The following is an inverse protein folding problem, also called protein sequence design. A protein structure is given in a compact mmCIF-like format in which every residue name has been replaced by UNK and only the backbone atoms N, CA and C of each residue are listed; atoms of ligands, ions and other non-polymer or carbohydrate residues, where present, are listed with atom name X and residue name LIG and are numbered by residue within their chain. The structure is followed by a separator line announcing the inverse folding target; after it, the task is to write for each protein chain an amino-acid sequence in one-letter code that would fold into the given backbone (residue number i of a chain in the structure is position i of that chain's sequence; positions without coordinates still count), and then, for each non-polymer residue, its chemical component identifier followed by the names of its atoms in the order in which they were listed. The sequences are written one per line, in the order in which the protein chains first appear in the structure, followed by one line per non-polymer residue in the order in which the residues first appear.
data_IF_397344228908
#
_entry.id   IF_397344228908
#
_cell.length_a   1.000
_cell.length_b   1.000
_cell.length_c   1.000
_cell.angle_alpha   90.00
_cell.angle_beta   90.00
_cell.angle_gamma   90.00
#
_symmetry.space_group_name_H-M   'P 1'
#
loop_
_entity.id
_entity.type
_entity.pdbx_description
1 polymer ?
#
# COMPACT_ATOMS: atom_id res chain seq x y z
N UNK A 1 4.42 15.08 -3.69
CA UNK A 1 3.12 15.19 -2.98
C UNK A 1 2.73 13.77 -3.82
N UNK A 2 2.29 12.47 -2.89
CA UNK A 2 1.80 11.47 -3.80
C UNK A 2 0.27 11.70 -4.04
N UNK A 3 -0.24 11.15 -5.18
CA UNK A 3 -1.82 11.02 -5.07
C UNK A 3 -2.34 9.97 -5.00
N UNK A 4 -3.24 9.83 -4.45
CA UNK A 4 -3.76 8.14 -4.32
C UNK A 4 -4.91 8.42 -4.72
N UNK A 5 -5.65 7.00 -5.24
CA UNK A 5 -6.71 6.91 -6.09
C UNK A 5 -6.85 5.81 -5.20
N UNK A 6 -9.08 5.88 -5.02
CA UNK A 6 -9.02 4.69 -4.31
C UNK A 6 -10.48 4.41 -4.25
N UNK A 7 -10.80 2.55 -4.18
CA UNK A 7 -12.32 2.55 -4.10
C UNK A 7 -12.62 1.41 -3.52
N UNK A 8 -14.05 1.08 -3.40
CA UNK A 8 -14.42 -0.51 -2.42
C UNK A 8 -14.03 -1.54 -3.57
N UNK A 9 -13.42 -2.57 -2.62
CA UNK A 9 -12.49 -3.76 -3.29
C UNK A 9 -13.81 -4.51 -3.86
N UNK A 10 -13.65 -5.72 -4.87
CA UNK A 10 -14.54 -6.88 -4.98
C UNK A 10 -13.97 -7.84 -4.08
N UNK A 11 -12.97 -8.40 -4.18
CA UNK A 11 -11.74 -9.23 -3.77
C UNK A 11 -11.54 -9.04 -2.21
N UNK A 12 -11.15 -7.21 -1.83
CA UNK A 12 -10.43 -6.79 -1.21
C UNK A 12 -11.46 -5.90 -0.25
N UNK A 13 -10.94 -5.36 0.94
CA UNK A 13 -11.83 -4.28 1.52
C UNK A 13 -11.08 -2.32 0.70
N UNK A 14 -10.64 -3.04 0.60
CA UNK A 14 -10.23 -1.70 -0.93
C UNK A 14 -9.09 -2.13 -1.60
N UNK A 15 -9.45 -1.14 -3.00
CA UNK A 15 -8.25 -1.02 -4.05
C UNK A 15 -8.21 0.32 -4.31
N UNK A 16 -6.38 0.37 -4.18
CA UNK A 16 -5.79 1.73 -4.57
C UNK A 16 -4.41 1.39 -6.04
N UNK A 17 -4.33 2.96 -6.28
CA UNK A 17 -3.15 3.05 -6.77
C UNK A 17 -2.64 4.42 -6.39
N UNK A 18 -0.92 4.26 -6.68
CA UNK A 18 -0.62 5.58 -6.06
C UNK A 18 0.40 6.26 -7.21
N UNK A 19 0.37 7.83 -7.50
CA UNK A 19 1.08 8.00 -8.58
C UNK A 19 2.31 9.06 -8.09
N UNK A 20 2.99 9.08 -8.42
CA UNK A 20 4.05 10.14 -7.82
C UNK A 20 5.12 11.27 -8.88
N UNK A 21 4.15 12.05 -9.36
CA UNK A 21 5.33 12.47 -10.86
C UNK A 21 5.80 13.61 -10.40
N UNK A 22 6.24 14.52 -9.38
CA UNK A 22 7.28 15.52 -8.51
C UNK A 22 8.09 14.29 -8.33
N UNK A 23 8.23 13.22 -8.30
CA UNK A 23 9.45 12.53 -8.29
C UNK A 23 10.09 11.49 -8.82
N UNK A 24 9.15 11.84 -10.16
CA UNK A 24 10.16 11.06 -11.35
C UNK A 24 9.62 9.89 -11.54
N UNK A 25 9.02 9.44 -10.47
CA UNK A 25 7.82 7.94 -10.48
C UNK A 25 6.58 8.39 -11.41
N UNK A 26 6.13 7.18 -12.72
CA UNK A 26 4.81 7.29 -13.27
C UNK A 26 3.82 6.81 -11.95
N UNK A 27 4.45 5.71 -11.14
CA UNK A 27 3.53 4.89 -10.56
C UNK A 27 4.36 4.18 -9.46
N UNK A 28 3.53 4.20 -8.40
CA UNK A 28 4.56 3.19 -7.44
C UNK A 28 4.27 2.36 -7.04
N UNK A 29 4.82 0.82 -7.02
CA UNK A 29 3.94 -0.52 -7.31
C UNK A 29 3.37 -0.36 -5.97
N UNK A 30 3.88 -0.31 -4.74
CA UNK A 30 3.06 -0.49 -3.62
C UNK A 30 3.43 0.35 -2.52
N UNK A 31 2.49 1.59 -2.31
CA UNK A 31 2.61 2.64 -1.22
C UNK A 31 2.58 2.46 0.32
N UNK A 32 3.47 2.38 1.33
CA UNK A 32 2.82 1.85 2.45
C UNK A 32 2.38 3.11 2.97
N UNK A 33 3.52 4.46 2.79
CA UNK A 33 2.67 5.61 3.13
C UNK A 33 1.74 6.51 2.92
N UNK A 34 0.88 6.12 1.84
CA UNK A 34 -0.20 6.20 1.02
C UNK A 34 -1.17 5.80 1.99
N UNK A 35 -1.01 4.39 1.96
CA UNK A 35 -1.66 3.77 3.17
C UNK A 35 -1.98 4.06 4.68
N UNK A 36 -1.03 5.02 5.07
CA UNK A 36 -1.64 5.94 6.16
C UNK A 36 -2.67 6.85 6.30
N UNK A 37 -3.52 7.14 5.07
CA UNK A 37 -4.53 7.84 4.93
C UNK A 37 -5.28 6.75 4.13
N UNK A 38 -5.09 6.05 3.20
CA UNK A 38 -5.75 5.30 2.87
C UNK A 38 -7.08 4.24 3.64
N UNK A 39 -6.11 3.66 4.86
CA UNK A 39 -6.68 2.24 5.86
C UNK A 39 -7.57 3.44 6.93
N UNK A 40 -6.81 4.30 7.57
CA UNK A 40 -8.39 5.08 8.78
C UNK A 40 -9.17 5.41 7.51
N UNK A 41 -9.82 5.72 6.11
CA UNK A 41 -10.30 6.38 5.58
C UNK A 41 -11.65 5.07 5.06
N UNK A 42 -10.91 3.64 4.85
CA UNK A 42 -11.62 2.91 4.33
C UNK A 42 -12.14 1.89 5.71
N UNK A 43 -11.62 2.11 6.82
CA UNK A 43 -11.93 1.44 8.43
C UNK A 43 -12.68 2.21 8.55
N UNK A 44 -12.99 3.33 8.98
CA UNK A 44 -14.21 4.11 8.97
C UNK A 44 -15.48 3.95 8.18
N UNK A 45 -15.30 4.24 6.99
CA UNK A 45 -16.37 3.46 5.88
C UNK A 45 -16.99 2.70 5.96
N UNK A 46 -16.42 1.14 6.02
CA UNK A 46 -16.37 0.04 6.45
C UNK A 46 -17.06 -0.45 7.70
N UNK A 47 -16.73 0.20 8.26
CA UNK A 47 -16.80 -0.47 10.52
C UNK A 47 -15.78 -1.33 10.90
N UNK A 48 -15.03 -1.39 9.89
CA UNK A 48 -13.53 -2.74 10.03
C UNK A 48 -12.44 -2.07 10.87
N UNK A 49 -11.55 -2.47 11.77
CA UNK A 49 -10.49 -1.93 12.08
C UNK A 49 -9.35 -2.91 11.73
N UNK A 50 -9.58 -4.06 10.84
CA UNK A 50 -8.50 -4.95 9.89
C UNK A 50 -9.14 -5.12 8.67
N UNK A 51 -8.36 -4.50 7.75
CA UNK A 51 -8.91 -4.26 6.36
C UNK A 51 -7.56 -4.80 5.32
N UNK A 52 -7.76 -5.62 4.32
CA UNK A 52 -6.96 -6.41 3.23
C UNK A 52 -7.08 -5.39 1.99
N UNK A 53 -5.87 -4.66 2.19
CA UNK A 53 -6.18 -3.77 0.99
C UNK A 53 -5.17 -4.35 -0.32
N UNK A 54 -5.66 -3.79 -1.46
CA UNK A 54 -4.77 -4.29 -2.97
C UNK A 54 -4.30 -3.03 -3.38
N UNK A 55 -3.26 -2.88 -3.34
CA UNK A 55 -2.34 -1.68 -4.80
C UNK A 55 -2.65 -2.04 -5.93
N UNK A 56 -3.90 -2.04 -7.21
CA UNK A 56 -3.96 -2.45 -8.68
C UNK A 56 -2.79 -1.93 -9.27
N UNK A 57 -1.44 -1.57 -8.73
CA UNK A 57 -0.42 -1.27 -10.08
C UNK A 57 -0.29 -2.42 -10.80
N UNK A 58 0.82 -2.37 -11.82
CA UNK A 58 1.36 -3.38 -12.78
C UNK A 58 1.89 -4.53 -12.16
N UNK A 59 2.77 -4.42 -11.07
CA UNK A 59 3.32 -5.46 -10.24
C UNK A 59 2.12 -6.44 -9.22
N UNK A 60 0.96 -5.33 -8.79
CA UNK A 60 0.14 -5.76 -7.79
C UNK A 60 0.30 -5.50 -6.30
N UNK A 61 0.06 -5.48 -5.09
CA UNK A 61 0.33 -5.37 -3.77
C UNK A 61 -0.71 -6.00 -3.10
N UNK A 62 -0.47 -6.64 -2.08
CA UNK A 62 -1.05 -7.30 -0.90
C UNK A 62 -1.04 -6.21 0.34
N UNK A 63 -2.10 -5.85 1.32
CA UNK A 63 -1.18 -5.24 2.09
C UNK A 63 -2.37 -5.43 3.30
N UNK A 64 -2.35 -5.86 4.50
CA UNK A 64 -2.81 -6.47 5.71
C UNK A 64 -2.68 -5.56 6.64
N UNK A 65 -3.66 -4.93 7.26
CA UNK A 65 -3.92 -3.64 7.77
C UNK A 65 -4.38 -3.91 9.13
N UNK A 66 -4.35 -3.27 10.34
CA UNK A 66 -4.74 -3.23 11.25
C UNK A 66 -4.43 -1.57 11.96
N UNK A 67 -5.77 -0.79 12.07
CA UNK A 67 -5.64 0.18 13.07
C UNK A 67 -5.76 -0.41 14.80
N UNK A 68 -4.69 0.89 15.45
CA UNK A 68 -4.96 0.24 17.00
C UNK A 68 -4.21 1.53 17.52
N UNK A 69 -5.49 2.18 17.74
CA UNK A 69 -5.79 3.42 18.29
C UNK A 69 -5.34 4.60 17.28
N UNK A 70 -4.32 5.82 17.77
CA UNK A 70 -3.74 6.40 16.77
C UNK A 70 -2.49 5.71 15.53
N UNK A 71 -2.31 4.75 15.84
CA UNK A 71 -1.60 4.28 14.79
C UNK A 71 -2.03 3.03 13.50
N UNK A 72 -1.76 2.41 12.63
CA UNK A 72 -1.59 1.62 12.04
C UNK A 72 -0.49 0.42 11.70
N UNK A 73 -0.83 -0.88 12.01
CA UNK A 73 0.42 -1.82 11.61
C UNK A 73 -0.07 -2.08 10.12
N UNK A 74 1.08 -2.47 9.26
CA UNK A 74 0.98 -2.84 8.14
C UNK A 74 1.55 -3.90 7.84
N UNK A 75 1.37 -5.01 7.50
CA UNK A 75 2.55 -6.03 6.70
C UNK A 75 2.23 -6.21 5.33
N UNK A 76 2.97 -7.00 4.83
CA UNK A 76 2.79 -7.49 3.39
C UNK A 76 3.91 -8.88 3.27
N UNK A 77 3.53 -9.76 2.35
CA UNK A 77 5.04 -10.95 2.50
C UNK A 77 6.09 -10.05 1.62
N UNK A 78 7.20 -10.71 1.23
CA UNK A 78 8.19 -10.05 0.59
C UNK A 78 8.76 -11.43 -0.18
N UNK A 79 9.27 -11.35 -1.27
CA UNK A 79 10.15 -12.29 -2.13
C UNK A 79 11.32 -11.57 -2.53
N UNK A 80 12.37 -12.77 -1.78
CA UNK A 80 13.81 -12.24 -2.54
C UNK A 80 13.93 -12.52 -3.61
N UNK A 81 14.97 -11.74 -4.66
CA UNK A 81 15.04 -11.20 -5.86
C UNK A 81 16.27 -11.68 -6.42
N UNK A 82 17.52 -11.11 -5.72
CA UNK A 82 18.78 -11.42 -5.75
C UNK A 82 19.48 -11.59 -4.57
N UNK A 83 20.88 -12.32 -3.95
CA UNK A 83 21.79 -11.72 -3.22
C UNK A 83 23.47 -11.32 -3.91
N UNK A 84 23.29 -10.73 -3.70
CA UNK A 84 25.32 -10.32 -4.19
C UNK A 84 25.91 -9.80 -3.57
N UNK A 85 27.06 -10.05 -3.34
CA UNK A 85 28.74 -9.33 -2.95
C UNK A 85 28.90 -7.73 -4.05
N UNK A 86 28.85 -6.44 -3.12
CA UNK A 86 28.88 -5.06 -3.84
C UNK A 86 30.11 -5.18 -3.67
N UNK A 87 31.64 -4.75 -4.67
CA UNK A 87 32.65 -4.68 -4.58
C UNK A 87 32.83 -3.41 -5.15
N UNK A 88 33.10 -2.37 -4.15
CA UNK A 88 33.74 -0.49 -4.69
C UNK A 88 34.83 -0.56 -4.82
N UNK A 89 35.76 -1.91 -5.49
CA UNK A 89 37.09 -1.49 -5.93
C UNK A 89 37.85 -2.57 -6.85
#
# INVERSE_FOLDING_TARGET
MLLQVTAKGKNFDCVSRSFAPKLNVTEDSVCGSGHCRIVPFWTNKIGKNNIIAYQASRRDGTLYCKVEGNRIKMSGKAALYSIADINLF
#
